data_IF_804829704824
#
_entry.id   IF_804829704824
#
_cell.length_a   1.000
_cell.length_b   1.000
_cell.length_c   1.000
_cell.angle_alpha   90.00
_cell.angle_beta   90.00
_cell.angle_gamma   90.00
#
_symmetry.space_group_name_H-M   'P 1'
#
loop_
_entity.id
_entity.type
_entity.pdbx_description
1 polymer ?
#
# COMPACT_ATOMS: atom_id res chain seq x y z
N UNK A 1 -2.88 28.82 5.95
CA UNK A 1 -4.07 27.77 5.73
C UNK A 1 -2.84 27.17 5.23
N UNK A 2 -2.73 25.65 5.18
CA UNK A 2 -1.93 24.99 4.13
C UNK A 2 -2.21 23.09 4.97
N UNK A 3 -2.26 22.10 4.38
CA UNK A 3 -2.16 20.85 4.39
C UNK A 3 -0.38 20.46 4.27
N UNK A 4 0.11 19.62 4.90
CA UNK A 4 1.45 19.28 5.22
C UNK A 4 1.60 17.74 4.16
N UNK A 5 2.57 17.49 3.49
CA UNK A 5 3.04 15.91 2.67
C UNK A 5 3.57 15.38 3.98
N UNK A 6 2.54 14.18 4.60
CA UNK A 6 3.00 13.12 5.60
C UNK A 6 3.83 11.92 4.65
N UNK A 7 3.42 12.01 3.61
CA UNK A 7 4.16 10.96 2.59
C UNK A 7 3.33 10.68 1.23
N UNK A 8 4.61 10.31 0.83
CA UNK A 8 4.31 9.81 -0.82
C UNK A 8 5.29 8.25 -1.55
N UNK A 9 4.49 7.32 -2.17
CA UNK A 9 4.82 6.28 -2.56
C UNK A 9 4.12 5.49 -3.95
N UNK A 10 4.34 4.14 -3.75
CA UNK A 10 3.90 3.81 -5.49
C UNK A 10 2.54 2.71 -4.41
N UNK A 11 2.00 2.18 -4.90
CA UNK A 11 0.75 1.67 -4.91
C UNK A 11 1.05 0.09 -4.10
N UNK A 12 2.23 -0.30 -4.58
CA UNK A 12 2.67 -1.25 -4.15
C UNK A 12 3.24 -1.29 -2.37
N UNK A 13 4.37 -0.37 -2.16
CA UNK A 13 4.60 -0.26 -0.93
C UNK A 13 4.00 0.13 -0.01
N UNK A 14 2.78 0.98 -0.73
CA UNK A 14 1.82 1.64 0.43
C UNK A 14 0.66 0.24 0.93
N UNK A 15 0.26 -0.49 -0.13
CA UNK A 15 -0.60 -1.38 0.39
C UNK A 15 0.51 -2.39 1.11
N UNK A 16 1.46 -2.99 0.66
CA UNK A 16 2.47 -4.04 1.85
C UNK A 16 2.91 -2.86 3.00
N UNK A 17 2.83 -1.49 3.51
CA UNK A 17 2.53 -1.20 3.93
C UNK A 17 1.73 -1.03 5.38
N UNK A 18 0.83 -1.25 5.06
CA UNK A 18 -0.56 -1.51 5.89
C UNK A 18 -1.04 -2.90 5.98
N UNK A 19 0.27 -4.29 5.12
CA UNK A 19 -0.09 -5.08 5.21
C UNK A 19 -0.87 -6.08 4.58
N UNK A 20 -0.89 -5.47 3.58
CA UNK A 20 -1.50 -6.36 2.48
C UNK A 20 -2.00 -8.39 2.33
N UNK A 21 -0.48 -8.37 2.68
CA UNK A 21 -0.10 -9.97 2.57
C UNK A 21 -0.78 -10.65 3.55
N UNK A 22 -1.45 -10.23 4.86
CA UNK A 22 -2.07 -10.96 5.26
C UNK A 22 -3.39 -11.37 5.14
N UNK A 23 -3.91 -10.66 3.81
CA UNK A 23 -5.06 -11.31 3.49
C UNK A 23 -4.96 -12.84 2.74
N UNK A 24 -3.79 -12.90 2.66
CA UNK A 24 -3.22 -13.90 1.80
C UNK A 24 -3.20 -14.98 3.03
N UNK A 25 -2.57 -15.02 4.15
CA UNK A 25 -1.79 -15.43 5.20
C UNK A 25 -3.15 -16.45 5.98
N UNK A 26 -4.59 -15.20 6.00
CA UNK A 26 -6.11 -15.39 6.88
C UNK A 26 -6.94 -16.31 5.84
N UNK A 27 -6.50 -16.38 4.63
CA UNK A 27 -7.59 -16.92 3.48
C UNK A 27 -7.20 -18.84 3.63
N UNK A 28 -8.72 -19.59 3.92
CA UNK A 28 -8.45 -20.47 4.24
C UNK A 28 -7.86 -20.96 2.70
N UNK A 29 -6.60 -22.16 2.75
CA UNK A 29 -6.09 -23.16 1.75
C UNK A 29 -7.19 -23.99 1.04
N UNK A 30 -8.00 -24.45 1.98
CA UNK A 30 -9.33 -25.53 1.62
C UNK A 30 -10.05 -24.91 0.65
N UNK A 31 -10.37 -23.55 0.57
CA UNK A 31 -11.01 -22.52 -0.04
C UNK A 31 -10.31 -22.22 -1.37
N UNK A 32 -9.89 -22.99 -2.36
CA UNK A 32 -9.21 -22.90 -3.32
C UNK A 32 -9.67 -21.53 -4.14
N UNK A 33 -10.77 -21.74 -4.69
CA UNK A 33 -11.57 -20.41 -5.17
C UNK A 33 -11.22 -19.02 -4.96
N UNK A 34 -11.21 -18.92 -3.63
CA UNK A 34 -11.25 -17.48 -3.18
C UNK A 34 -9.93 -17.28 -2.71
N UNK A 35 -8.98 -18.46 -1.86
CA UNK A 35 -7.43 -17.91 -1.98
C UNK A 35 -6.52 -17.60 -3.45
N UNK A 36 -7.33 -18.57 -4.74
CA UNK A 36 -6.90 -18.08 -5.75
C UNK A 36 -7.32 -16.50 -6.15
N UNK A 37 -8.43 -16.00 -6.03
CA UNK A 37 -8.63 -14.61 -6.80
C UNK A 37 -8.28 -13.62 -5.72
N UNK A 38 -7.82 -14.11 -4.18
CA UNK A 38 -7.11 -12.74 -3.33
C UNK A 38 -5.53 -12.75 -4.01
N UNK A 39 -5.25 -14.24 -4.31
CA UNK A 39 -3.93 -13.93 -4.93
C UNK A 39 -3.79 -13.34 -6.44
N UNK A 40 -4.71 -13.56 -7.39
CA UNK A 40 -4.54 -12.82 -7.99
C UNK A 40 -5.04 -11.05 -7.85
N UNK A 41 -5.44 -10.97 -6.96
CA UNK A 41 -6.17 -9.11 -6.85
C UNK A 41 -4.82 -8.69 -6.06
N UNK A 42 -3.68 -9.27 -5.24
CA UNK A 42 -2.85 -8.99 -4.80
C UNK A 42 -1.36 -8.70 -5.85
N UNK A 43 -1.69 -9.97 -6.54
CA UNK A 43 -0.72 -9.33 -7.77
C UNK A 43 -0.93 -8.20 -8.72
N UNK A 44 -1.86 -8.32 -9.11
CA UNK A 44 -2.36 -7.17 -9.58
C UNK A 44 -2.02 -5.89 -9.40
N UNK A 45 -2.02 -5.33 -7.88
CA UNK A 45 -2.25 -4.44 -6.83
C UNK A 45 -0.77 -4.07 -6.39
N UNK A 46 0.13 -4.92 -6.79
CA UNK A 46 1.72 -4.89 -6.43
C UNK A 46 2.71 -4.63 -7.31
N UNK A 47 2.32 -5.83 -8.83
CA UNK A 47 3.52 -5.98 -9.27
C UNK A 47 3.37 -4.64 -10.06
N UNK A 48 5.21 -4.50 -10.35
CA UNK A 48 5.16 -3.00 -11.26
C UNK A 48 4.92 -3.20 -12.97
N UNK A 49 4.61 -4.44 -13.23
CA UNK A 49 4.00 -4.62 -14.72
C UNK A 49 2.66 -4.37 -14.70
N UNK A 50 1.91 -4.38 -13.61
CA UNK A 50 0.53 -4.28 -13.31
C UNK A 50 0.35 -2.77 -12.88
N UNK A 51 0.11 -2.38 -11.43
CA UNK A 51 -0.70 -1.12 -11.07
C UNK A 51 0.62 -1.24 -9.69
N UNK A 52 1.10 -1.69 -9.72
CA UNK A 52 2.10 -1.58 -8.20
C UNK A 52 2.96 -0.34 -8.45
N UNK A 53 3.79 -0.64 -9.33
CA UNK A 53 4.70 1.41 -9.79
C UNK A 53 3.81 1.77 -10.57
N UNK A 54 2.84 1.58 -11.38
CA UNK A 54 1.98 2.64 -12.15
C UNK A 54 1.31 3.88 -11.21
N UNK A 55 0.93 3.25 -10.00
CA UNK A 55 0.00 4.27 -9.18
C UNK A 55 0.84 4.63 -7.85
N UNK A 56 0.39 5.67 -7.48
CA UNK A 56 1.22 6.60 -6.15
C UNK A 56 0.18 6.70 -5.30
N UNK A 57 0.58 6.77 -4.31
CA UNK A 57 -0.39 7.82 -2.86
C UNK A 57 0.26 8.83 -2.50
N UNK A 58 -0.57 9.38 -1.70
CA UNK A 58 -0.08 11.01 -1.05
C UNK A 58 -0.97 11.02 0.12
N UNK A 59 0.10 11.13 0.76
CA UNK A 59 -0.32 11.48 1.88
C UNK A 59 -0.64 13.04 2.22
N UNK A 60 -1.67 13.42 2.79
CA UNK A 60 -1.41 14.94 2.92
C UNK A 60 -2.32 15.26 4.60
N UNK A 61 -1.94 15.99 5.93
CA UNK A 61 -2.48 16.01 7.04
C UNK A 61 -2.79 17.23 7.26
N UNK A 62 -3.42 17.77 8.44
CA UNK A 62 -3.34 18.98 9.69
C UNK A 62 -3.44 18.25 10.74
N UNK A 63 -2.49 18.81 11.79
CA UNK A 63 -2.69 18.94 13.18
C UNK A 63 -2.28 17.40 13.35
N UNK A 64 -1.96 16.50 12.51
CA UNK A 64 -1.65 15.52 12.93
C UNK A 64 0.11 15.15 13.97
N UNK A 65 -0.01 14.14 14.81
CA UNK A 65 1.05 14.40 15.51
C UNK A 65 2.46 13.55 14.26
N UNK A 66 3.62 13.58 14.56
CA UNK A 66 4.64 13.13 14.16
C UNK A 66 4.88 12.01 13.50
N UNK A 67 3.53 10.81 14.43
CA UNK A 67 3.92 9.62 13.68
C UNK A 67 3.41 9.00 11.97
N UNK A 68 4.72 8.64 11.33
CA UNK A 68 4.53 8.31 9.97
C UNK A 68 3.35 7.43 10.08
N UNK A 69 2.07 7.82 9.03
CA UNK A 69 0.96 6.49 8.55
C UNK A 69 1.50 5.37 8.39
N UNK A 70 0.99 4.14 8.63
CA UNK A 70 1.29 3.08 8.38
C UNK A 70 2.12 2.61 6.99
N UNK A 71 1.10 2.95 6.00
CA UNK A 71 1.22 2.86 4.05
C UNK A 71 2.55 3.43 4.19
N UNK A 72 2.99 4.40 4.69
CA UNK A 72 4.32 5.28 4.60
C UNK A 72 5.33 4.64 4.98
N UNK A 73 5.47 3.63 5.98
CA UNK A 73 6.38 3.47 6.51
C UNK A 73 7.35 2.32 5.99
N UNK A 74 6.86 1.52 4.93
CA UNK A 74 7.97 0.91 4.24
C UNK A 74 9.06 1.48 3.32
N UNK A 75 8.52 2.17 2.74
CA UNK A 75 8.98 3.86 1.38
C UNK A 75 8.66 4.38 1.18
N UNK A 76 9.42 5.78 1.64
CA UNK A 76 8.94 7.36 1.32
C UNK A 76 9.63 7.61 0.28
N UNK A 77 8.47 8.39 -0.34
CA UNK A 77 9.03 8.65 -1.71
C UNK A 77 9.16 10.31 -1.92
N UNK A 78 8.60 11.07 -0.81
CA UNK A 78 9.10 12.72 -0.73
C UNK A 78 10.07 13.01 -1.34
N UNK A 79 11.35 12.84 -1.32
CA UNK A 79 12.51 13.35 -1.75
C UNK A 79 12.16 13.33 -3.86
N UNK A 80 11.42 12.97 -4.13
CA UNK A 80 11.02 12.74 -5.35
C UNK A 80 9.83 13.74 -5.72
N UNK A 81 9.43 14.38 -4.50
CA UNK A 81 7.85 15.47 -5.04
C UNK A 81 8.60 16.98 -5.66
#
# INVERSE_FOLDING_TARGET
VGLKVVGYTTQAFFLLGCGLERLLSESNPEDVQRHFLLMQGVKRLTLPSEMGERFKVLGLSRGLSAAVPIGFSLQDMRGRL
#
